data_IF_680227854017
#
_entry.id   IF_680227854017
#
_cell.length_a   1.000
_cell.length_b   1.000
_cell.length_c   1.000
_cell.angle_alpha   90.00
_cell.angle_beta   90.00
_cell.angle_gamma   90.00
#
_symmetry.space_group_name_H-M   'P 1'
#
loop_
_entity.id
_entity.type
_entity.pdbx_description
1 polymer ?
#
# COMPACT_ATOMS: atom_id res chain seq x y z
N UNK A 1 11.11 1.28 -9.70
CA UNK A 1 10.71 -0.42 -9.13
C UNK A 1 11.18 -0.90 -7.89
N UNK A 2 12.16 -0.92 -7.18
CA UNK A 2 12.68 -1.28 -5.46
C UNK A 2 11.52 -1.33 -4.68
N UNK A 3 10.65 0.10 -4.73
CA UNK A 3 9.28 0.33 -3.82
C UNK A 3 8.68 -0.70 -3.96
N UNK A 4 8.19 -0.88 -5.13
CA UNK A 4 6.89 -1.64 -5.56
C UNK A 4 6.87 -3.03 -5.16
N UNK A 5 8.75 -3.67 -5.37
CA UNK A 5 8.82 -4.97 -5.40
C UNK A 5 8.66 -5.20 -3.18
N UNK A 6 9.18 -4.27 -2.48
CA UNK A 6 8.95 -3.91 -1.46
C UNK A 6 7.51 -4.30 -0.64
N UNK A 7 6.63 -4.11 -1.23
CA UNK A 7 5.19 -4.20 -1.38
C UNK A 7 4.34 -5.44 -2.12
N UNK A 8 5.14 -6.28 -2.69
CA UNK A 8 4.03 -7.31 -3.65
C UNK A 8 3.77 -8.68 -2.69
N UNK A 9 4.25 -8.73 -1.44
CA UNK A 9 3.72 -9.83 -0.81
C UNK A 9 2.73 -8.52 0.60
N UNK A 10 2.83 -7.87 -0.14
CA UNK A 10 2.04 -7.12 1.23
C UNK A 10 0.01 -7.11 1.04
N UNK A 11 -0.63 -7.92 1.85
CA UNK A 11 -1.94 -7.91 1.55
C UNK A 11 -2.82 -6.68 1.60
N UNK A 12 -2.65 -5.30 1.78
CA UNK A 12 -3.04 -4.08 1.88
C UNK A 12 -2.54 -3.66 0.49
N UNK A 13 -1.66 -4.10 -0.03
CA UNK A 13 -0.87 -3.66 -1.46
C UNK A 13 -2.17 -4.22 -2.83
N UNK A 14 -2.70 -3.73 -3.45
CA UNK A 14 -3.22 -3.67 -4.56
C UNK A 14 -2.98 -3.51 -5.78
N UNK A 15 -2.33 -2.66 -6.08
CA UNK A 15 -1.76 -2.35 -7.12
C UNK A 15 -0.47 -0.92 -7.23
N UNK A 16 -0.04 -0.70 -8.35
CA UNK A 16 0.97 0.41 -8.62
C UNK A 16 1.02 0.99 -9.57
N UNK A 17 0.67 2.46 -9.86
CA UNK A 17 1.55 2.58 -11.38
C UNK A 17 2.35 3.20 -11.36
N UNK A 18 3.15 3.35 -12.16
CA UNK A 18 4.42 4.52 -12.42
C UNK A 18 3.66 5.19 -13.76
N UNK A 19 4.05 6.46 -12.37
CA UNK A 19 3.17 7.71 -13.68
C UNK A 19 4.62 8.74 -13.93
N UNK A 20 4.19 9.61 -15.03
CA UNK A 20 5.44 10.82 -15.30
C UNK A 20 5.33 11.97 -14.66
N UNK A 21 4.42 12.26 -13.38
CA UNK A 21 4.17 13.60 -13.17
C UNK A 21 4.59 14.19 -12.00
N UNK A 22 4.44 14.79 -10.89
CA UNK A 22 4.65 15.04 -9.81
C UNK A 22 5.36 14.36 -9.01
N UNK A 23 4.72 13.13 -8.42
CA UNK A 23 5.38 11.50 -8.53
C UNK A 23 5.46 10.76 -9.67
N UNK A 24 6.27 10.18 -9.37
CA UNK A 24 7.06 8.90 -10.68
C UNK A 24 6.10 7.75 -10.16
N UNK A 25 5.42 7.43 -8.56
CA UNK A 25 4.93 6.30 -8.27
C UNK A 25 3.32 6.47 -7.78
N UNK A 26 2.07 6.03 -8.03
CA UNK A 26 0.92 6.29 -7.54
C UNK A 26 0.77 4.23 -6.71
N UNK A 27 1.02 4.18 -5.75
CA UNK A 27 0.58 3.02 -5.20
C UNK A 27 -1.70 3.16 -4.52
N UNK A 28 -1.45 2.03 -4.42
CA UNK A 28 -3.30 1.49 -3.89
C UNK A 28 -3.03 0.70 -2.40
N UNK A 29 -3.37 1.16 -1.52
CA UNK A 29 -3.77 0.37 -0.44
C UNK A 29 -5.11 -0.03 0.05
N UNK A 30 -5.44 -0.87 0.13
CA UNK A 30 -6.66 -0.85 1.16
C UNK A 30 -6.58 -1.62 2.74
N UNK A 31 -7.39 -0.92 3.93
CA UNK A 31 -7.25 -1.49 4.66
C UNK A 31 -9.10 -1.23 5.44
N UNK A 32 -9.60 -1.64 6.05
CA UNK A 32 -10.63 -1.78 6.77
C UNK A 32 -10.47 -0.09 8.24
N UNK A 33 -9.17 0.15 8.74
CA UNK A 33 -8.94 1.25 8.85
C UNK A 33 -7.65 2.47 8.42
N UNK A 34 -8.31 4.00 8.47
CA UNK A 34 -7.21 4.91 7.68
C UNK A 34 -6.19 4.94 8.88
N UNK A 35 -6.12 4.38 10.35
CA UNK A 35 -4.75 4.61 10.51
C UNK A 35 -4.07 3.39 10.31
N UNK A 36 -4.25 2.51 10.03
CA UNK A 36 -2.95 0.85 9.20
C UNK A 36 -2.68 1.40 8.26
N UNK A 37 -3.52 2.13 7.17
CA UNK A 37 -2.88 2.86 5.88
C UNK A 37 -1.78 4.20 6.79
N UNK A 38 -2.05 4.79 7.28
CA UNK A 38 -1.00 5.60 7.68
C UNK A 38 0.13 5.23 8.25
N UNK A 39 -0.29 4.19 8.99
CA UNK A 39 0.90 3.33 9.65
C UNK A 39 1.89 2.71 8.51
N UNK A 40 1.16 1.97 7.67
CA UNK A 40 1.75 1.68 6.49
C UNK A 40 2.87 2.82 5.84
N UNK A 41 2.29 4.07 5.59
CA UNK A 41 2.98 5.48 4.76
C UNK A 41 3.95 6.00 5.66
N UNK A 42 3.52 5.72 6.85
CA UNK A 42 4.98 5.77 8.05
C UNK A 42 6.05 5.30 8.22
N UNK A 43 5.97 4.03 8.31
CA UNK A 43 6.77 3.01 8.61
C UNK A 43 7.39 2.49 7.07
N UNK A 44 6.54 2.49 5.96
CA UNK A 44 7.07 1.73 4.97
C UNK A 44 7.82 2.60 4.07
N UNK A 45 7.31 4.10 3.85
CA UNK A 45 7.57 4.88 3.07
C UNK A 45 7.96 6.23 2.95
N UNK A 46 7.67 6.67 4.25
CA UNK A 46 8.27 8.19 5.16
C UNK A 46 9.63 8.23 5.16
N UNK A 47 9.88 6.99 5.85
CA UNK A 47 10.91 6.45 7.00
C UNK A 47 11.83 6.42 5.44
N UNK A 48 11.95 5.39 4.59
CA UNK A 48 12.62 4.68 3.42
C UNK A 48 13.20 6.18 2.46
N UNK A 49 14.82 6.26 2.11
CA UNK A 49 15.95 6.72 2.02
C UNK A 49 15.90 6.50 0.56
N UNK A 50 15.41 5.80 -0.31
CA UNK A 50 14.47 5.62 -1.62
C UNK A 50 13.12 6.40 -2.03
N UNK A 51 12.87 6.88 -1.09
CA UNK A 51 11.63 8.05 -1.12
C UNK A 51 11.83 9.49 -0.86
N UNK A 52 11.50 10.36 -1.97
CA UNK A 52 12.39 11.96 -1.81
C UNK A 52 10.82 12.65 -0.82
N UNK A 53 9.46 12.15 -1.60
CA UNK A 53 8.42 12.91 -1.28
C UNK A 53 6.91 11.91 -1.51
N UNK A 54 6.10 12.05 -0.80
CA UNK A 54 4.88 11.79 -0.36
C UNK A 54 3.80 12.08 -0.38
N UNK A 55 2.90 11.57 -0.91
CA UNK A 55 1.32 12.46 -0.90
C UNK A 55 0.43 11.39 -0.50
N UNK A 56 -0.72 10.80 0.70
CA UNK A 56 -1.56 10.51 1.40
C UNK A 56 -2.90 11.19 0.52
N UNK A 57 -3.45 9.90 -0.25
CA UNK A 57 -5.03 10.50 -0.49
C UNK A 57 -5.52 9.39 -0.15
N UNK A 58 -7.24 9.95 0.36
CA UNK A 58 -8.46 8.78 0.60
C UNK A 58 -9.04 8.72 -0.46
N UNK A 59 -9.84 7.71 -1.00
CA UNK A 59 -10.76 7.37 -1.88
C UNK A 59 -11.61 6.99 -1.43
N UNK A 60 -12.70 7.97 -1.27
CA UNK A 60 -13.98 8.05 -0.18
C UNK A 60 -15.32 7.11 -1.59
N UNK A 61 -14.95 7.45 -2.88
CA UNK A 61 -15.97 6.82 -3.46
C UNK A 61 -15.23 7.03 -5.05
N UNK A 62 -15.24 5.83 -5.64
CA UNK A 62 -15.21 6.16 -7.19
C UNK A 62 -16.46 6.08 -8.13
N UNK A 63 -16.36 7.26 -9.35
CA UNK A 63 -17.05 8.12 -10.03
C UNK A 63 -17.75 7.15 -10.61
N UNK A 64 -17.79 6.06 -11.20
CA UNK A 64 -17.61 4.24 -12.38
C UNK A 64 -17.15 3.18 -11.39
N UNK A 65 -17.71 2.56 -11.80
CA UNK A 65 -17.70 1.00 -11.28
C UNK A 65 -15.63 0.69 -11.21
N UNK A 66 -15.34 0.36 -10.32
CA UNK A 66 -13.61 0.38 -9.92
C UNK A 66 -13.22 -1.28 -9.46
N UNK A 67 -13.26 -2.24 -10.53
CA UNK A 67 -12.38 -3.48 -10.05
C UNK A 67 -11.19 -3.67 -9.75
N UNK A 68 -11.12 -3.88 -8.77
CA UNK A 68 -9.49 -3.94 -8.45
C UNK A 68 -9.78 -5.78 -8.01
N UNK A 69 -8.20 -6.71 -8.25
CA UNK A 69 -8.26 -7.94 -8.07
C UNK A 69 -7.98 -7.67 -6.37
N UNK A 70 -8.51 -8.12 -5.55
CA UNK A 70 -8.57 -8.08 -4.03
C UNK A 70 -8.25 -9.70 -4.07
N UNK A 71 -6.66 -10.02 -3.62
CA UNK A 71 -6.23 -11.31 -3.32
C UNK A 71 -6.11 -11.42 -1.98
N UNK A 72 -6.91 -11.42 -1.08
CA UNK A 72 -7.20 -11.52 0.37
C UNK A 72 -7.80 -13.03 0.76
N UNK A 73 -6.45 -13.50 1.09
CA UNK A 73 -6.60 -14.79 0.94
C UNK A 73 -7.35 -15.43 2.38
N UNK A 74 -8.33 -15.15 3.11
CA UNK A 74 -9.20 -15.33 4.49
C UNK A 74 -8.75 -16.10 5.05
N UNK A 75 -8.61 -17.63 4.77
CA UNK A 75 -8.42 -18.46 5.16
C UNK A 75 -7.20 -19.01 5.58
N UNK A 76 -6.08 -18.83 4.90
CA UNK A 76 -4.26 -18.76 5.46
C UNK A 76 -4.07 -17.89 6.44
N UNK A 77 -4.56 -18.14 7.54
CA UNK A 77 -3.98 -17.46 8.89
C UNK A 77 -2.72 -17.47 9.09
N UNK A 78 -2.12 -17.96 8.25
CA UNK A 78 -0.70 -18.50 8.18
C UNK A 78 0.18 -17.62 7.18
N UNK A 79 -0.29 -16.97 6.08
CA UNK A 79 -0.07 -15.89 5.10
C UNK A 79 0.06 -14.54 5.36
N UNK A 80 -0.49 -14.11 6.45
CA UNK A 80 0.02 -12.37 6.52
C UNK A 80 1.28 -12.20 7.37
N UNK A 81 2.68 -13.10 6.30
CA UNK A 81 3.97 -12.50 7.17
C UNK A 81 4.33 -11.34 5.63
N UNK A 82 3.68 -10.73 5.75
CA UNK A 82 4.62 -9.20 5.22
C UNK A 82 5.60 -9.31 5.61
N UNK A 83 6.78 -9.46 4.75
CA UNK A 83 7.91 -10.06 5.68
C UNK A 83 8.76 -8.74 6.00
N UNK A 84 8.31 -7.55 6.24
CA UNK A 84 8.60 -6.38 6.61
C UNK A 84 7.84 -6.48 7.97
N UNK A 85 8.10 -5.46 8.70
CA UNK A 85 7.85 -4.83 10.40
C UNK A 85 6.65 -4.47 10.18
N UNK A 86 5.48 -4.79 9.85
CA UNK A 86 4.36 -4.67 10.22
C UNK A 86 3.45 -4.30 11.29
N UNK A 87 4.11 -5.22 12.44
CA UNK A 87 3.66 -4.95 13.79
C UNK A 87 3.22 -3.38 14.08
N UNK A 88 4.44 -2.30 13.52
CA UNK A 88 4.35 -1.38 13.88
C UNK A 88 3.31 -0.29 12.79
N UNK A 89 2.33 -1.05 11.72
CA UNK A 89 1.37 -0.35 11.09
C UNK A 89 0.07 -0.17 11.97
N UNK A 90 -0.01 -0.31 13.12
CA UNK A 90 -1.25 -0.27 13.84
C UNK A 90 -1.70 1.22 14.31
#
# INVERSE_FOLDING_TARGET
RAIINEFIDCPFFINALVTSGRYNLCLFFTATDLKRLEGIVNHHLRGNPKVKDIELNIVIQAAKDFVMPLNIDYDNERQSSCDQSCADCI
#
